data_IF_558167642716
#
_entry.id   IF_558167642716
#
_cell.length_a   1.000
_cell.length_b   1.000
_cell.length_c   1.000
_cell.angle_alpha   90.00
_cell.angle_beta   90.00
_cell.angle_gamma   90.00
#
_symmetry.space_group_name_H-M   'P 1'
#
loop_
_entity.id
_entity.type
_entity.pdbx_description
1 polymer ?
#
# COMPACT_ATOMS: atom_id res chain seq x y z
N UNK A 1 27.53 -2.00 -7.78
CA UNK A 1 26.51 -2.49 -6.86
C UNK A 1 25.45 -2.34 -7.03
N UNK A 2 24.66 -2.92 -6.74
CA UNK A 2 23.17 -2.72 -7.12
C UNK A 2 22.59 -2.18 -6.02
N UNK A 3 21.55 -1.03 -6.05
CA UNK A 3 21.27 0.07 -4.98
C UNK A 3 19.74 -0.38 -5.43
N UNK A 4 19.22 -0.51 -4.10
CA UNK A 4 17.79 -0.72 -3.73
C UNK A 4 16.78 0.70 -4.03
N UNK A 5 15.56 0.60 -4.89
CA UNK A 5 15.18 1.88 -5.80
C UNK A 5 13.80 1.45 -5.43
N UNK A 6 12.86 2.09 -4.76
CA UNK A 6 11.54 1.73 -4.57
C UNK A 6 10.70 2.28 -6.07
N UNK A 7 9.96 1.13 -6.32
CA UNK A 7 9.47 1.62 -7.79
C UNK A 7 7.71 2.06 -6.95
N UNK A 8 7.32 3.16 -7.46
CA UNK A 8 5.62 3.53 -6.71
C UNK A 8 5.03 2.91 -7.81
N UNK A 9 5.32 3.09 -9.06
CA UNK A 9 4.25 3.46 -10.11
C UNK A 9 4.47 2.02 -11.19
N UNK A 10 5.38 2.06 -11.72
CA UNK A 10 5.84 1.09 -12.63
C UNK A 10 5.98 -0.68 -12.17
N UNK A 11 6.32 -0.66 -10.65
CA UNK A 11 5.78 -2.03 -10.60
C UNK A 11 4.90 -2.73 -11.23
N UNK A 12 3.82 -2.16 -10.68
CA UNK A 12 1.79 -2.01 -10.66
C UNK A 12 1.32 -3.14 -12.06
N UNK A 13 2.49 -2.28 -13.08
CA UNK A 13 1.97 -2.65 -14.24
C UNK A 13 2.67 -3.93 -14.57
N UNK A 14 4.08 -4.02 -14.43
CA UNK A 14 4.79 -5.47 -14.42
C UNK A 14 3.68 -6.13 -13.51
N UNK A 15 4.08 -6.54 -12.85
CA UNK A 15 3.09 -7.55 -11.71
C UNK A 15 1.73 -7.53 -12.27
N UNK A 16 0.84 -6.62 -12.71
CA UNK A 16 -0.81 -6.15 -12.96
C UNK A 16 -0.34 -7.00 -14.54
N UNK A 17 0.61 -7.22 -15.62
CA UNK A 17 0.70 -7.99 -16.46
C UNK A 17 0.90 -9.18 -16.94
N UNK A 18 1.62 -9.73 -15.68
CA UNK A 18 1.96 -11.08 -15.18
C UNK A 18 1.06 -11.92 -14.34
N UNK A 19 -0.19 -11.18 -13.56
CA UNK A 19 -1.23 -11.52 -13.22
C UNK A 19 -2.27 -12.04 -14.49
N UNK A 20 -2.29 -11.04 -15.30
CA UNK A 20 -3.48 -11.04 -16.59
C UNK A 20 -2.43 -12.50 -17.15
N UNK A 21 -1.45 -12.41 -17.29
CA UNK A 21 -0.84 -13.39 -18.14
C UNK A 21 -1.79 -15.02 -17.95
N UNK A 22 -0.90 -14.83 -16.32
CA UNK A 22 -1.70 -16.34 -15.70
C UNK A 22 -2.66 -16.51 -15.67
N UNK A 23 -3.82 -15.26 -15.15
CA UNK A 23 -4.74 -15.70 -14.71
C UNK A 23 -6.24 -15.75 -16.15
N UNK A 24 -5.55 -14.58 -17.08
CA UNK A 24 -6.51 -14.41 -18.48
C UNK A 24 -7.68 -13.53 -17.50
N UNK A 25 -7.43 -12.72 -16.82
CA UNK A 25 -8.07 -11.83 -15.57
C UNK A 25 -7.40 -10.62 -15.59
N UNK A 26 -7.97 -9.47 -15.79
CA UNK A 26 -7.21 -8.04 -14.80
C UNK A 26 -6.99 -8.30 -13.67
N UNK A 27 -6.28 -7.36 -12.93
CA UNK A 27 -5.82 -7.04 -11.53
C UNK A 27 -7.19 -6.72 -10.69
N UNK A 28 -8.19 -6.07 -11.43
CA UNK A 28 -9.45 -5.46 -11.09
C UNK A 28 -10.39 -6.93 -10.25
N UNK A 29 -10.46 -7.71 -11.89
CA UNK A 29 -11.44 -8.49 -11.69
C UNK A 29 -10.82 -9.97 -10.85
N UNK A 30 -9.67 -10.04 -10.73
CA UNK A 30 -8.52 -11.10 -9.26
C UNK A 30 -9.28 -10.71 -8.24
N UNK A 31 -9.16 -9.42 -7.99
CA UNK A 31 -9.29 -8.62 -6.34
C UNK A 31 -10.97 -8.84 -6.32
N UNK A 32 -11.70 -8.39 -6.54
CA UNK A 32 -13.08 -9.16 -6.87
C UNK A 32 -13.68 -10.70 -6.92
N UNK A 33 -13.07 -11.19 -7.48
CA UNK A 33 -13.09 -13.10 -7.37
C UNK A 33 -12.42 -13.46 -5.87
N UNK A 34 -10.85 -13.40 -5.74
CA UNK A 34 -10.74 -13.52 -4.61
C UNK A 34 -10.92 -13.45 -3.57
N UNK A 35 -10.75 -11.90 -3.76
CA UNK A 35 -10.61 -11.47 -1.74
C UNK A 35 -12.10 -10.40 -1.78
N UNK A 36 -12.67 -9.90 -2.51
CA UNK A 36 -14.04 -8.86 -2.19
C UNK A 36 -15.48 -9.61 -1.98
N UNK A 37 -15.42 -10.52 -3.12
CA UNK A 37 -17.01 -11.50 -3.07
C UNK A 37 -16.49 -12.68 -2.20
N UNK A 38 -15.40 -13.20 -1.80
CA UNK A 38 -15.28 -13.93 -0.49
C UNK A 38 -15.11 -13.85 0.99
N UNK A 39 -14.93 -12.98 0.82
CA UNK A 39 -14.44 -11.89 2.35
C UNK A 39 -15.89 -10.30 2.53
N UNK A 40 -16.75 -10.32 1.68
CA UNK A 40 -17.18 -9.41 1.91
C UNK A 40 -16.87 -7.93 1.47
N UNK A 41 -15.83 -7.84 0.86
CA UNK A 41 -14.97 -6.76 1.35
C UNK A 41 -15.09 -5.69 -0.26
N UNK A 42 -14.48 -4.22 -0.05
CA UNK A 42 -14.83 -3.56 -0.76
C UNK A 42 -13.11 -2.43 -0.96
N UNK A 43 -12.68 -3.45 -2.06
CA UNK A 43 -10.88 -3.25 -2.47
C UNK A 43 -10.80 -2.94 -4.17
N UNK A 44 -10.78 -1.85 -4.41
CA UNK A 44 -10.84 -1.81 -6.02
C UNK A 44 -9.99 -1.34 -6.19
N UNK A 45 -9.38 -2.03 -7.88
CA UNK A 45 -8.24 -1.14 -8.70
C UNK A 45 -9.25 -0.90 -9.86
N UNK A 46 -9.54 -0.23 -10.21
CA UNK A 46 -10.71 0.22 -11.45
C UNK A 46 -11.69 -0.25 -11.07
N UNK A 47 -12.12 1.12 -10.24
CA UNK A 47 -13.26 0.92 -9.34
C UNK A 47 -14.61 1.22 -9.95
N UNK A 48 -15.55 0.66 -10.13
CA UNK A 48 -16.96 0.80 -10.95
C UNK A 48 -18.16 1.96 -10.30
N UNK A 49 -18.28 2.47 -11.79
CA UNK A 49 -18.72 3.44 -11.73
C UNK A 49 -19.94 3.99 -10.29
N UNK A 50 -20.76 2.41 -10.49
CA UNK A 50 -21.74 2.45 -9.31
C UNK A 50 -21.15 3.06 -7.88
N UNK A 51 -19.38 2.93 -7.59
CA UNK A 51 -19.29 3.24 -6.33
C UNK A 51 -18.33 4.65 -5.99
N UNK A 52 -18.63 5.39 -7.60
CA UNK A 52 -18.10 6.82 -7.26
C UNK A 52 -18.69 7.82 -6.33
N UNK A 53 -19.90 7.65 -6.15
CA UNK A 53 -20.89 8.69 -5.14
C UNK A 53 -20.39 8.32 -3.71
N UNK A 54 -19.67 6.97 -3.42
CA UNK A 54 -19.36 6.72 -2.28
C UNK A 54 -17.81 6.64 -1.94
N UNK A 55 -17.24 7.57 -3.16
CA UNK A 55 -15.72 7.87 -2.80
C UNK A 55 -15.50 9.15 -2.47
N UNK A 56 -14.97 9.35 -1.14
CA UNK A 56 -14.56 10.54 -1.01
C UNK A 56 -13.86 11.29 -1.40
N UNK A 57 -13.57 12.33 -1.83
CA UNK A 57 -12.75 13.33 -2.49
C UNK A 57 -11.02 13.77 -1.64
N UNK A 58 -9.92 13.33 -2.23
CA UNK A 58 -8.90 13.92 -1.76
C UNK A 58 -8.88 15.09 -1.76
N UNK A 59 -8.15 15.10 -0.82
CA UNK A 59 -7.56 17.26 -0.64
C UNK A 59 -6.55 17.22 -0.22
N UNK A 60 -5.15 18.04 -0.74
CA UNK A 60 -3.89 18.33 -0.31
C UNK A 60 -4.13 19.05 0.96
N UNK A 61 -3.22 19.00 1.45
CA UNK A 61 -2.98 19.78 3.00
C UNK A 61 -1.78 20.81 2.50
N UNK A 62 -1.52 21.28 3.34
CA UNK A 62 -0.32 22.09 3.10
C UNK A 62 1.26 21.47 3.32
N UNK A 63 1.02 20.73 4.07
CA UNK A 63 2.56 19.74 3.76
C UNK A 63 2.94 19.05 2.61
N UNK A 64 1.57 18.15 1.98
CA UNK A 64 1.34 17.59 0.76
C UNK A 64 1.72 18.84 -0.02
N UNK A 65 1.79 20.44 -0.12
CA UNK A 65 1.79 20.78 -1.31
C UNK A 65 3.47 21.57 -1.64
N UNK A 66 3.74 21.35 0.11
CA UNK A 66 5.27 21.96 -0.06
C UNK A 66 6.70 20.85 0.39
N UNK A 67 5.69 20.00 0.01
CA UNK A 67 6.82 18.50 0.11
C UNK A 67 7.20 18.51 -1.45
N UNK A 68 6.53 18.79 -2.25
CA UNK A 68 7.11 18.86 -4.17
C UNK A 68 7.71 20.26 -4.10
N UNK A 69 7.33 21.15 -3.46
CA UNK A 69 7.91 22.56 -3.69
C UNK A 69 9.32 22.89 -4.32
N UNK A 70 10.04 22.40 -3.11
CA UNK A 70 11.62 22.91 -2.77
C UNK A 70 11.93 21.85 -4.04
N UNK A 71 12.95 22.72 -4.92
CA UNK A 71 13.67 21.94 -5.96
C UNK A 71 15.06 21.30 -5.53
N UNK A 72 15.40 21.67 -4.17
CA UNK A 72 16.73 21.33 -3.89
C UNK A 72 16.67 19.97 -3.25
N UNK A 73 15.60 19.72 -2.55
CA UNK A 73 15.73 18.47 -1.98
C UNK A 73 14.94 17.60 -3.36
N UNK A 74 14.75 17.67 -4.53
CA UNK A 74 14.23 16.14 -5.29
C UNK A 74 15.26 15.97 -6.43
N UNK A 75 15.97 15.10 -5.78
CA UNK A 75 16.88 14.13 -6.84
C UNK A 75 16.13 13.52 -8.40
N UNK A 76 16.96 12.99 -9.14
CA UNK A 76 16.99 12.13 -10.38
C UNK A 76 16.22 11.16 -9.76
N UNK A 77 16.20 10.29 -9.18
CA UNK A 77 15.66 9.07 -8.18
C UNK A 77 14.35 9.22 -8.23
N UNK A 78 13.78 10.79 -7.06
CA UNK A 78 12.66 10.71 -6.66
C UNK A 78 11.65 11.45 -8.00
N UNK A 79 12.61 12.01 -9.06
CA UNK A 79 11.77 12.93 -9.59
C UNK A 79 10.93 11.75 -10.84
N UNK A 80 12.03 11.18 -11.09
CA UNK A 80 11.71 9.25 -11.67
C UNK A 80 10.08 9.04 -11.30
N UNK A 81 10.48 8.59 -9.81
CA UNK A 81 9.75 7.95 -8.93
C UNK A 81 8.27 8.44 -9.01
N UNK A 82 8.27 9.23 -9.02
CA UNK A 82 7.14 10.62 -8.43
C UNK A 82 6.51 11.50 -9.03
N UNK A 83 7.07 12.04 -10.03
CA UNK A 83 7.00 13.14 -10.42
C UNK A 83 6.89 12.93 -11.92
N UNK A 84 7.04 11.30 -12.60
CA UNK A 84 6.80 11.67 -14.42
C UNK A 84 5.91 9.91 -14.14
N UNK A 85 4.44 11.03 -14.28
CA UNK A 85 4.10 11.27 -14.71
C UNK A 85 3.96 12.24 -13.19
N UNK A 86 3.71 13.32 -12.69
CA UNK A 86 3.08 13.78 -10.99
C UNK A 86 1.78 13.38 -10.25
N UNK A 87 1.48 13.29 -9.47
CA UNK A 87 0.66 12.21 -9.04
C UNK A 87 0.13 13.70 -7.99
N UNK A 88 -0.90 13.95 -8.75
CA UNK A 88 -1.97 15.09 -8.22
C UNK A 88 -3.51 15.10 -7.91
N UNK A 89 -4.10 15.38 -6.94
CA UNK A 89 -5.16 15.15 -6.26
C UNK A 89 -6.43 15.47 -7.42
N UNK A 90 -5.98 16.38 -7.68
CA UNK A 90 -7.17 16.64 -8.89
C UNK A 90 -7.55 15.49 -10.20
N UNK A 91 -6.10 15.10 -10.42
CA UNK A 91 -6.48 13.60 -11.44
C UNK A 91 -6.84 12.55 -10.65
N UNK A 92 -6.42 12.28 -9.38
CA UNK A 92 -7.09 11.20 -8.54
C UNK A 92 -8.26 11.29 -8.31
N UNK A 93 -8.81 12.20 -8.43
CA UNK A 93 -10.39 12.69 -8.03
C UNK A 93 -11.43 12.32 -9.63
N UNK A 94 -10.92 12.16 -10.39
CA UNK A 94 -11.43 11.87 -11.68
C UNK A 94 -12.14 10.86 -12.08
N UNK A 95 -13.21 10.75 -12.73
CA UNK A 95 -13.71 9.40 -12.98
C UNK A 95 -12.78 8.20 -13.68
N UNK A 96 -12.45 9.20 -14.70
CA UNK A 96 -11.02 8.39 -15.66
C UNK A 96 -10.22 7.31 -14.63
N UNK A 97 -9.30 8.63 -13.55
CA UNK A 97 -8.60 7.73 -12.85
C UNK A 97 -9.07 7.03 -11.75
N UNK A 98 -10.46 6.67 -11.62
CA UNK A 98 -11.37 5.90 -10.55
C UNK A 98 -11.61 4.80 -11.18
N UNK A 99 -11.58 4.58 -12.60
CA UNK A 99 -12.04 3.59 -13.92
C UNK A 99 -10.71 2.75 -14.26
N UNK A 100 -9.64 3.50 -14.16
CA UNK A 100 -8.26 2.96 -14.21
C UNK A 100 -8.08 1.84 -14.02
N UNK A 101 -6.92 0.83 -14.60
CA UNK A 101 -6.35 0.02 -13.11
C UNK A 101 -4.77 0.19 -13.02
N UNK A 102 -4.67 0.73 -12.03
CA UNK A 102 -3.12 1.36 -12.36
C UNK A 102 -2.56 0.85 -10.87
N UNK A 103 -2.46 -0.49 -11.31
CA UNK A 103 -2.45 -1.13 -9.66
C UNK A 103 -1.35 -0.90 -8.47
N UNK A 104 -0.57 -0.34 -8.65
CA UNK A 104 0.22 0.57 -7.52
C UNK A 104 -0.43 1.85 -7.10
N UNK A 105 -1.05 2.23 -7.37
CA UNK A 105 -1.32 3.56 -7.20
C UNK A 105 -3.14 4.06 -6.85
N UNK A 106 -3.87 3.81 -7.80
CA UNK A 106 -5.22 3.86 -7.61
C UNK A 106 -6.36 2.82 -6.74
N UNK A 107 -6.01 2.48 -5.58
CA UNK A 107 -6.92 1.41 -5.03
C UNK A 107 -7.55 1.93 -4.10
N UNK A 108 -9.13 2.01 -4.61
CA UNK A 108 -9.71 2.51 -3.63
C UNK A 108 -10.63 1.45 -2.60
N UNK A 109 -10.33 2.05 -1.49
CA UNK A 109 -10.72 1.06 0.13
C UNK A 109 -11.29 1.56 1.58
N UNK A 110 -11.82 1.05 2.39
CA UNK A 110 -11.90 1.48 2.98
C UNK A 110 -11.47 0.91 4.52
N UNK A 111 -10.68 0.77 5.85
CA UNK A 111 -10.07 0.64 6.50
C UNK A 111 -10.82 -0.71 6.80
N UNK A 112 -11.81 -0.77 7.52
CA UNK A 112 -12.30 -1.68 7.84
C UNK A 112 -12.05 -3.47 6.55
N UNK A 113 -12.48 -3.36 5.32
CA UNK A 113 -11.73 -3.95 4.04
C UNK A 113 -10.60 -4.45 4.22
N UNK A 114 -9.77 -3.48 4.01
CA UNK A 114 -8.30 -3.39 4.01
C UNK A 114 -7.98 -4.27 5.50
N UNK A 115 -8.39 -3.98 6.44
CA UNK A 115 -8.00 -4.68 7.75
C UNK A 115 -8.23 -6.52 7.37
N UNK A 116 -9.53 -6.06 6.87
CA UNK A 116 -10.33 -7.67 6.71
C UNK A 116 -9.12 -8.51 5.91
N UNK A 117 -9.09 -8.03 4.98
CA UNK A 117 -7.73 -8.71 3.96
C UNK A 117 -6.63 -8.95 4.33
N UNK A 118 -5.97 -8.38 5.34
CA UNK A 118 -4.52 -8.95 6.13
C UNK A 118 -4.86 -9.74 7.07
N UNK A 119 -6.33 -10.01 7.92
CA UNK A 119 -6.60 -10.80 8.87
C UNK A 119 -6.97 -11.92 7.95
N UNK A 120 -7.14 -11.79 6.80
CA UNK A 120 -8.12 -13.22 6.17
C UNK A 120 -6.26 -14.04 5.45
N UNK A 121 -5.11 -12.92 5.22
CA UNK A 121 -3.88 -13.60 5.16
C UNK A 121 -3.23 -14.10 6.17
N UNK A 122 -3.49 -13.07 7.35
CA UNK A 122 -2.48 -14.06 8.80
C UNK A 122 -3.39 -15.47 8.97
N UNK A 123 -4.75 -15.62 8.74
CA UNK A 123 -5.19 -16.61 9.45
C UNK A 123 -5.22 -17.76 7.98
N UNK A 124 -3.93 -17.47 6.97
CA UNK A 124 -3.60 -18.10 5.92
C UNK A 124 -3.49 -20.08 6.12
N UNK A 125 -3.14 -20.30 7.53
CA UNK A 125 -3.21 -21.78 7.53
C UNK A 125 -4.37 -22.41 7.77
N UNK A 126 -5.67 -21.87 8.25
CA UNK A 126 -6.69 -21.97 8.67
C UNK A 126 -7.94 -22.16 7.98
N UNK A 127 -7.29 -21.23 6.65
CA UNK A 127 -7.79 -21.10 5.06
C UNK A 127 -7.83 -21.40 4.11
N UNK A 128 -5.73 -22.44 4.01
CA UNK A 128 -5.94 -22.76 3.13
C UNK A 128 -5.27 -21.96 1.94
N UNK A 129 -5.97 -20.29 1.55
CA UNK A 129 -5.42 -19.42 0.44
C UNK A 129 -4.36 -19.44 -0.02
N UNK A 130 -3.23 -19.60 1.02
CA UNK A 130 -1.78 -19.85 0.24
C UNK A 130 -0.93 -20.90 1.12
N UNK A 131 -0.20 -21.45 0.64
CA UNK A 131 0.59 -22.34 1.60
C UNK A 131 1.49 -21.68 2.80
N UNK A 132 1.98 -21.94 3.62
CA UNK A 132 2.56 -21.56 5.26
C UNK A 132 4.15 -20.87 4.28
N UNK A 133 5.02 -21.73 3.46
CA UNK A 133 5.97 -21.57 2.73
C UNK A 133 5.85 -20.29 1.55
N UNK A 134 4.75 -20.31 0.73
CA UNK A 134 4.49 -19.07 0.34
C UNK A 134 3.88 -17.77 0.89
N UNK A 135 3.01 -17.68 2.09
CA UNK A 135 3.71 -17.05 2.91
C UNK A 135 4.29 -16.49 3.79
N UNK A 136 5.02 -17.12 4.22
CA UNK A 136 6.54 -16.55 4.42
C UNK A 136 7.41 -16.50 3.72
N UNK A 137 7.76 -16.63 2.29
CA UNK A 137 7.99 -16.04 0.92
C UNK A 137 7.88 -14.63 1.25
N UNK A 138 6.18 -14.24 1.02
CA UNK A 138 5.47 -13.35 1.05
C UNK A 138 6.26 -12.13 2.14
N UNK A 139 6.14 -12.61 2.71
CA UNK A 139 6.25 -11.88 4.20
C UNK A 139 7.69 -11.35 4.84
N UNK A 140 8.85 -12.35 4.42
CA UNK A 140 10.19 -12.25 4.62
C UNK A 140 10.87 -11.25 4.01
N UNK A 141 11.88 -10.79 4.91
CA UNK A 141 12.95 -9.69 4.49
C UNK A 141 13.53 -10.57 3.09
N UNK A 142 13.59 -10.16 2.06
CA UNK A 142 14.22 -10.58 0.65
C UNK A 142 15.50 -9.33 0.28
N UNK A 143 14.79 -7.92 0.79
CA UNK A 143 16.61 -7.35 0.29
C UNK A 143 16.25 -6.42 1.92
N UNK A 144 17.29 -5.90 2.06
CA UNK A 144 17.90 -4.58 2.98
C UNK A 144 18.80 -3.57 3.05
N UNK A 145 18.66 -2.19 3.62
CA UNK A 145 19.65 -1.44 2.89
C UNK A 145 19.04 -0.24 2.79
N UNK A 146 19.80 0.92 2.26
CA UNK A 146 19.34 2.14 1.92
C UNK A 146 18.30 2.50 0.58
N UNK A 147 17.59 2.73 0.73
CA UNK A 147 16.62 2.70 -0.21
C UNK A 147 16.54 4.12 -1.21
N UNK A 148 17.22 4.49 -2.15
CA UNK A 148 17.53 5.92 -3.09
C UNK A 148 16.45 6.74 -3.32
N UNK A 149 15.26 6.07 -3.04
CA UNK A 149 14.24 6.90 -3.54
C UNK A 149 13.56 6.90 -2.55
N UNK A 150 13.08 6.25 -1.32
CA UNK A 150 12.69 6.64 0.03
C UNK A 150 13.79 7.56 1.14
N UNK A 151 14.85 7.49 0.49
CA UNK A 151 16.03 8.14 1.39
C UNK A 151 16.06 7.51 2.82
N UNK A 152 15.59 6.39 3.04
CA UNK A 152 15.62 6.31 4.47
C UNK A 152 15.68 4.14 4.37
N UNK A 153 16.97 3.29 5.10
CA UNK A 153 17.01 2.24 5.84
C UNK A 153 15.95 1.77 4.93
N UNK A 154 15.24 0.72 4.57
CA UNK A 154 14.20 0.20 3.89
C UNK A 154 14.59 -1.72 3.85
N UNK A 155 13.23 -2.61 4.47
CA UNK A 155 13.09 -3.84 4.46
C UNK A 155 11.96 -4.46 3.43
N UNK A 156 12.54 -4.71 2.78
CA UNK A 156 11.60 -5.43 1.42
C UNK A 156 11.32 -6.96 1.36
N UNK A 157 10.41 -7.43 1.21
CA UNK A 157 9.50 -8.49 1.20
C UNK A 157 9.72 -8.78 -0.34
N UNK A 158 10.11 -10.06 -0.92
CA UNK A 158 9.77 -10.62 -2.30
C UNK A 158 8.38 -10.13 -2.90
N UNK A 159 6.86 -9.57 -1.88
CA UNK A 159 5.89 -9.43 -2.38
C UNK A 159 5.99 -7.77 -2.63
N UNK A 160 7.12 -6.79 -2.23
CA UNK A 160 7.10 -5.65 -1.85
C UNK A 160 6.82 -5.23 -0.92
N UNK A 161 6.25 -6.08 0.47
CA UNK A 161 5.94 -5.59 1.45
C UNK A 161 7.24 -4.82 2.23
N UNK A 162 6.84 -3.89 3.13
CA UNK A 162 7.81 -3.11 3.72
C UNK A 162 7.63 -4.01 5.24
N UNK A 163 8.78 -4.60 5.68
CA UNK A 163 8.85 -5.61 6.67
C UNK A 163 9.67 -5.22 7.94
N UNK A 164 9.11 -5.73 8.92
CA UNK A 164 9.89 -5.12 10.51
C UNK A 164 8.67 -3.90 11.08
N UNK A 165 8.29 -4.52 12.20
CA UNK A 165 7.60 -3.18 12.71
C UNK A 165 8.40 -1.89 13.19
N UNK A 166 9.22 -1.88 13.67
CA UNK A 166 9.86 -0.86 13.92
C UNK A 166 8.99 0.29 14.33
N UNK A 167 9.49 1.55 13.29
CA UNK A 167 8.57 2.72 13.48
C UNK A 167 7.37 3.27 12.61
N UNK A 168 6.46 2.17 11.48
CA UNK A 168 5.53 1.78 10.73
C UNK A 168 4.38 0.61 11.11
N UNK A 169 4.73 -0.24 11.59
CA UNK A 169 3.70 -0.91 11.82
C UNK A 169 3.81 -1.57 13.51
N UNK A 170 4.08 -0.65 14.32
CA UNK A 170 4.35 -1.37 15.33
C UNK A 170 5.62 -2.28 15.90
N UNK A 171 5.80 -2.71 17.05
CA UNK A 171 6.63 -3.83 17.63
C UNK A 171 7.49 -4.53 17.30
N UNK A 172 6.40 -5.50 16.26
CA UNK A 172 7.11 -6.81 15.79
C UNK A 172 8.29 -6.82 15.04
N UNK A 173 8.95 -7.87 14.90
CA UNK A 173 9.80 -7.63 13.86
C UNK A 173 9.79 -8.50 12.27
N UNK A 174 8.75 -9.34 12.20
CA UNK A 174 7.39 -9.87 11.63
C UNK A 174 6.18 -8.80 11.13
N UNK A 175 5.81 -7.94 11.59
CA UNK A 175 4.91 -6.90 10.51
C UNK A 175 5.46 -6.72 9.65
N UNK A 176 4.10 -6.75 8.51
CA UNK A 176 4.66 -6.07 6.95
C UNK A 176 3.41 -5.81 6.61
N UNK A 177 3.66 -5.03 5.76
CA UNK A 177 2.53 -4.05 4.91
C UNK A 177 3.09 -2.93 4.20
N UNK A 178 2.26 -2.22 4.36
CA UNK A 178 2.72 -0.82 2.98
C UNK A 178 1.79 0.47 3.97
N UNK A 179 2.76 1.56 2.95
CA UNK A 179 2.18 3.20 3.77
C UNK A 179 1.43 3.41 2.27
N UNK A 180 1.01 4.09 1.87
CA UNK A 180 0.12 4.96 0.99
C UNK A 180 0.63 6.57 0.54
N UNK A 181 0.26 7.05 -0.50
CA UNK A 181 0.62 8.18 -0.91
C UNK A 181 -0.30 9.28 0.40
N UNK A 182 0.12 10.06 0.95
CA UNK A 182 -0.86 10.96 1.78
C UNK A 182 -1.24 10.71 2.79
N UNK A 183 -0.68 9.38 3.27
CA UNK A 183 -0.80 8.88 4.59
C UNK A 183 -1.49 7.28 4.75
N UNK A 184 -2.40 6.77 4.07
CA UNK A 184 -2.95 5.66 4.70
C UNK A 184 -1.77 4.46 4.75
N UNK A 185 -2.12 3.38 5.42
CA UNK A 185 -1.30 2.56 5.78
C UNK A 185 -2.24 1.48 5.73
N UNK A 186 -1.75 -0.02 5.63
CA UNK A 186 -2.65 -0.93 6.20
C UNK A 186 -1.20 -1.98 6.39
N UNK A 187 -1.62 -3.37 7.51
CA UNK A 187 -0.44 -4.07 7.65
C UNK A 187 -0.94 -5.31 8.41
N UNK A 188 -0.18 -6.77 8.29
CA UNK A 188 -0.61 -7.85 9.51
C UNK A 188 0.32 -7.97 10.05
N UNK A 189 0.35 -8.33 11.28
CA UNK A 189 1.31 -8.37 12.21
C UNK A 189 1.08 -9.92 13.33
N UNK A 190 1.78 -10.96 12.51
CA UNK A 190 1.76 -12.56 12.98
C UNK A 190 1.90 -12.70 14.65
N UNK A 191 2.68 -11.85 14.98
CA UNK A 191 3.53 -12.36 16.38
C UNK A 191 2.34 -11.87 17.65
N UNK A 192 1.65 -10.74 16.79
CA UNK A 192 0.68 -10.48 17.80
C UNK A 192 -1.02 -10.49 17.23
N UNK A 193 -1.21 -11.23 16.24
CA UNK A 193 -2.49 -11.57 15.43
C UNK A 193 -3.07 -10.68 15.17
N UNK A 194 -2.49 -9.25 14.79
CA UNK A 194 -3.07 -7.80 14.52
C UNK A 194 -3.32 -7.60 13.29
N UNK A 195 -4.45 -7.04 12.51
CA UNK A 195 -4.36 -6.48 11.43
C UNK A 195 -4.79 -5.44 11.37
N UNK A 196 -4.56 -4.13 10.83
CA UNK A 196 -4.69 -3.00 11.07
C UNK A 196 -4.65 -2.23 9.44
N UNK A 197 -5.73 -0.85 9.47
CA UNK A 197 -5.90 -0.50 8.57
C UNK A 197 -5.94 1.30 8.90
N UNK A 198 -5.35 1.76 7.97
CA UNK A 198 -5.93 3.71 8.30
C UNK A 198 -5.53 4.61 6.84
N UNK A 199 -7.63 4.41 6.41
CA UNK A 199 -7.68 5.28 5.29
C UNK A 199 -8.02 6.73 5.83
N UNK A 200 -7.45 7.39 4.93
CA UNK A 200 -8.24 9.03 4.96
C UNK A 200 -8.24 9.52 3.84
N UNK A 201 -8.41 11.37 3.65
CA UNK A 201 -8.87 11.82 2.64
C UNK A 201 -8.42 13.23 2.90
N UNK A 202 -7.36 13.60 4.00
CA UNK A 202 -6.60 14.22 3.54
C UNK A 202 -5.45 14.07 3.58
N UNK A 203 -4.51 14.34 2.29
CA UNK A 203 -2.94 13.66 2.00
C UNK A 203 -2.02 14.84 2.76
N UNK A 204 -1.31 14.03 3.61
CA UNK A 204 0.24 15.09 4.12
C UNK A 204 1.02 14.56 3.52
N UNK A 205 2.08 15.31 3.28
CA UNK A 205 3.53 15.12 2.55
C UNK A 205 4.39 14.28 3.35
N UNK A 206 3.89 13.25 4.06
CA UNK A 206 4.46 12.46 4.56
C UNK A 206 4.60 10.89 3.59
N UNK A 207 6.30 10.74 3.18
CA UNK A 207 6.31 9.46 2.84
C UNK A 207 5.83 7.89 3.20
N UNK A 208 6.71 8.23 4.30
CA UNK A 208 6.56 6.93 5.62
C UNK A 208 5.61 6.80 6.66
N UNK A 209 4.75 7.03 6.41
CA UNK A 209 3.77 6.56 8.07
C UNK A 209 3.07 8.43 7.92
N UNK A 210 1.98 8.16 7.93
CA UNK A 210 1.86 9.24 9.24
C UNK A 210 1.54 9.67 10.31
N UNK A 211 1.57 10.87 11.01
CA UNK A 211 1.46 10.72 12.32
C UNK A 211 0.51 10.23 12.91
N UNK A 212 -0.69 10.77 12.40
CA UNK A 212 -1.75 10.18 12.72
C UNK A 212 -2.11 8.49 12.98
N UNK A 213 -1.84 7.85 11.66
CA UNK A 213 -1.83 6.64 11.73
C UNK A 213 -0.80 5.98 12.64
N UNK A 214 0.48 6.04 12.56
CA UNK A 214 1.39 5.70 14.00
C UNK A 214 1.15 6.20 15.03
N UNK A 215 0.15 7.37 15.61
CA UNK A 215 0.13 7.65 16.77
C UNK A 215 -1.26 6.29 17.33
N UNK A 216 -2.15 6.10 15.85
CA UNK A 216 -3.16 4.97 15.93
C UNK A 216 -2.28 3.33 16.51
N UNK A 217 -1.43 3.51 15.95
CA UNK A 217 -0.55 2.16 15.91
C UNK A 217 0.04 1.65 17.09
N UNK A 218 0.72 2.99 17.49
CA UNK A 218 1.17 2.84 19.05
C UNK A 218 0.60 2.88 19.82
N UNK A 219 -1.02 3.36 19.89
CA UNK A 219 -2.10 3.46 20.97
C UNK A 219 -2.65 1.92 20.97
N UNK A 220 -2.40 1.33 20.23
CA UNK A 220 -2.86 0.00 19.75
C UNK A 220 -2.14 -0.99 20.34
N UNK A 221 -0.47 -0.94 20.54
CA UNK A 221 0.14 -1.79 20.55
C UNK A 221 0.47 -1.43 22.12
N UNK A 222 0.32 -0.23 22.98
CA UNK A 222 0.14 -0.13 24.28
C UNK A 222 -0.22 -0.43 25.21
N UNK A 223 -1.86 -1.25 24.07
CA UNK A 223 -3.03 -1.69 24.72
C UNK A 223 -3.13 -3.15 25.13
N UNK A 224 -1.67 -3.82 24.39
CA UNK A 224 -1.72 -5.44 24.20
C UNK A 224 -0.95 -5.63 25.76
#
# INVERSE_FOLDING_TARGET
SEKICYHPKTIGFLVGELIKRVTNKSVGKNLEELLNSPLETKCFIGTPSAYHDNIAELISSESLRKAFSDPTNVDEYLITAFLNPANRTKTANTAEWRLAEIPAMNCHSNSGSLAKIYDFFLSHLSNKFISSNTFETLTTVAVSGDDHVMKSPMQWSHAGYSVGGGKLFGKSSKAFGHTGWGGSMAFGDPENGISCAYTMNLLTGSMLGDQRALKLVETIYDAL
#
